data_IF_624995427441
#
_entry.id   IF_624995427441
#
_cell.length_a   1.000
_cell.length_b   1.000
_cell.length_c   1.000
_cell.angle_alpha   90.00
_cell.angle_beta   90.00
_cell.angle_gamma   90.00
#
_symmetry.space_group_name_H-M   'P 1'
#
loop_
_entity.id
_entity.type
_entity.pdbx_description
1 polymer ?
#
# COMPACT_ATOMS: atom_id res chain seq x y z
N UNK A 1 62.19 40.97 -26.50
CA UNK A 1 60.93 40.29 -26.63
C UNK A 1 60.45 39.15 -26.10
N UNK A 2 61.60 38.22 -25.86
CA UNK A 2 61.43 37.57 -25.08
C UNK A 2 60.92 37.27 -23.77
N UNK A 3 61.20 38.49 -22.85
CA UNK A 3 60.93 38.63 -21.81
C UNK A 3 59.27 39.03 -21.72
N UNK A 4 58.83 39.69 -22.08
CA UNK A 4 57.24 40.20 -22.11
C UNK A 4 56.38 38.82 -22.79
N UNK A 5 56.97 38.05 -23.24
CA UNK A 5 55.97 36.52 -23.60
C UNK A 5 56.28 35.98 -22.31
N UNK A 6 57.39 35.53 -21.72
CA UNK A 6 57.23 35.19 -20.36
C UNK A 6 56.47 35.28 -19.06
N UNK A 7 56.67 36.52 -18.96
CA UNK A 7 55.38 37.54 -18.06
C UNK A 7 54.03 37.40 -17.82
N UNK A 8 53.75 37.29 -19.44
CA UNK A 8 52.26 37.03 -20.25
C UNK A 8 52.01 35.36 -19.76
N UNK A 9 52.69 34.36 -19.97
CA UNK A 9 52.30 33.02 -19.12
C UNK A 9 52.10 32.66 -18.04
N UNK A 10 52.83 33.19 -17.09
CA UNK A 10 52.38 33.43 -15.64
C UNK A 10 51.18 34.15 -15.21
N UNK A 11 51.00 34.89 -15.94
CA UNK A 11 49.48 35.49 -15.73
C UNK A 11 48.55 35.13 -15.95
N UNK A 12 48.53 34.18 -17.40
CA UNK A 12 47.78 33.31 -17.37
C UNK A 12 47.10 31.73 -16.54
N UNK A 13 48.75 31.60 -16.78
CA UNK A 13 48.62 30.80 -15.23
C UNK A 13 47.73 30.25 -14.11
N UNK A 14 48.28 31.57 -13.88
CA UNK A 14 47.81 31.73 -12.12
C UNK A 14 45.78 32.20 -12.27
N UNK A 15 45.40 32.64 -13.34
CA UNK A 15 44.23 33.05 -13.66
C UNK A 15 43.27 31.73 -13.86
N UNK A 16 43.60 30.69 -14.81
CA UNK A 16 43.33 29.41 -14.64
C UNK A 16 43.40 28.48 -13.29
N UNK A 17 44.28 28.29 -12.67
CA UNK A 17 44.34 27.74 -11.34
C UNK A 17 43.88 27.98 -10.35
N UNK A 18 42.76 30.01 -10.58
CA UNK A 18 42.10 30.11 -9.19
C UNK A 18 41.09 29.77 -9.54
N UNK A 19 40.93 29.87 -10.82
CA UNK A 19 39.77 29.51 -11.31
C UNK A 19 38.95 28.01 -11.21
N UNK A 20 40.39 27.37 -11.25
CA UNK A 20 39.88 25.65 -11.17
C UNK A 20 39.39 25.09 -9.56
N UNK A 21 40.30 26.08 -8.94
CA UNK A 21 39.88 26.02 -7.49
C UNK A 21 38.89 26.32 -6.63
N UNK A 22 38.06 27.12 -7.51
CA UNK A 22 37.05 27.56 -7.01
C UNK A 22 35.68 26.93 -7.35
N UNK A 23 35.98 26.33 -8.85
CA UNK A 23 35.09 25.16 -9.58
C UNK A 23 34.84 23.79 -8.89
N UNK A 24 36.20 23.45 -8.04
CA UNK A 24 36.12 22.08 -7.60
C UNK A 24 35.94 22.44 -5.92
N UNK A 25 35.62 23.64 -5.82
CA UNK A 25 35.41 23.39 -4.38
C UNK A 25 33.86 23.93 -4.57
N UNK A 26 33.43 24.37 -5.17
CA UNK A 26 32.04 24.72 -5.77
C UNK A 26 30.93 22.89 -5.91
N UNK A 27 31.44 22.81 -7.02
CA UNK A 27 31.18 21.58 -7.66
C UNK A 27 31.25 20.43 -6.14
N UNK A 28 32.22 20.45 -5.23
CA UNK A 28 32.05 19.27 -4.09
C UNK A 28 31.09 19.88 -3.16
N UNK A 29 30.96 20.59 -2.95
CA UNK A 29 29.68 21.37 -2.19
C UNK A 29 28.42 21.26 -2.71
N UNK A 30 28.13 21.20 -3.92
CA UNK A 30 26.66 20.54 -4.65
C UNK A 30 26.69 19.33 -4.68
N UNK A 31 28.48 18.84 -4.46
CA UNK A 31 27.91 17.03 -4.54
C UNK A 31 27.62 16.58 -3.48
N UNK A 32 28.32 17.28 -1.64
CA UNK A 32 27.81 17.37 -0.58
C UNK A 32 26.36 17.58 -0.44
N UNK A 33 25.92 18.38 -0.45
CA UNK A 33 24.39 18.83 -0.83
C UNK A 33 23.20 18.26 -1.39
N UNK A 34 23.81 17.18 -2.34
CA UNK A 34 23.48 16.06 -3.07
C UNK A 34 23.08 14.71 -2.21
N UNK A 35 24.06 14.97 -1.74
CA UNK A 35 24.82 13.39 -1.00
C UNK A 35 23.83 13.60 0.54
N UNK A 36 23.37 14.47 1.34
CA UNK A 36 22.73 14.80 2.42
C UNK A 36 21.40 14.70 2.26
N UNK A 37 20.83 15.23 0.96
CA UNK A 37 19.39 14.94 0.39
C UNK A 37 18.92 13.68 -0.06
N UNK A 38 19.89 12.66 -0.28
CA UNK A 38 19.35 11.34 -0.71
C UNK A 38 19.53 10.11 0.44
N UNK A 39 20.13 11.31 2.05
CA UNK A 39 19.46 10.03 3.17
C UNK A 39 18.69 11.06 3.80
N UNK A 40 17.17 11.69 3.56
CA UNK A 40 16.71 11.98 4.35
C UNK A 40 16.04 10.44 4.21
N UNK A 41 15.83 9.93 4.89
CA UNK A 41 15.03 8.83 4.61
C UNK A 41 13.42 8.81 4.38
N UNK A 42 12.83 7.75 3.14
CA UNK A 42 11.58 7.86 3.00
C UNK A 42 10.35 8.08 4.32
N UNK A 43 10.39 8.94 4.55
CA UNK A 43 9.30 8.86 5.93
C UNK A 43 7.38 8.42 5.01
N UNK A 44 7.46 7.48 4.95
CA UNK A 44 5.96 7.28 5.05
C UNK A 44 5.17 8.31 5.71
N UNK A 45 4.56 8.85 4.37
CA UNK A 45 3.90 10.48 5.24
C UNK A 45 2.21 9.63 5.07
N UNK A 46 1.38 9.50 6.31
CA UNK A 46 -0.04 9.39 6.64
C UNK A 46 -0.67 10.49 6.39
N UNK A 47 -1.90 10.80 5.67
CA UNK A 47 -2.89 11.72 5.61
C UNK A 47 -3.69 10.89 6.09
N UNK A 48 -4.65 12.05 7.14
CA UNK A 48 -6.40 11.63 7.63
C UNK A 48 -7.01 12.42 7.39
N UNK A 49 -8.26 11.93 6.39
CA UNK A 49 -8.97 12.77 5.84
C UNK A 49 -10.38 12.05 6.10
N UNK A 50 -10.99 13.20 7.00
CA UNK A 50 -12.65 12.93 7.29
C UNK A 50 -13.24 13.77 6.48
N UNK A 51 -14.40 13.11 6.00
CA UNK A 51 -15.59 12.77 4.96
C UNK A 51 -15.39 14.45 4.29
N UNK A 52 -15.60 15.56 5.51
CA UNK A 52 -15.71 16.76 4.86
C UNK A 52 -14.16 17.10 4.72
N UNK A 53 -14.74 17.84 3.12
CA UNK A 53 -12.99 18.35 2.18
C UNK A 53 -12.53 19.11 2.66
N UNK A 54 -13.19 20.07 3.90
CA UNK A 54 -12.56 21.14 4.63
C UNK A 54 -11.74 20.82 5.68
N UNK A 55 -11.44 19.70 6.44
CA UNK A 55 -10.65 19.16 7.39
C UNK A 55 -9.45 18.28 6.95
N UNK A 56 -9.03 18.83 5.82
CA UNK A 56 -7.69 18.05 5.65
C UNK A 56 -6.95 17.87 6.97
N UNK A 57 -6.54 16.70 7.21
CA UNK A 57 -5.21 16.34 9.21
C UNK A 57 -4.52 16.84 8.07
N UNK A 58 -3.27 17.29 8.86
CA UNK A 58 -2.00 17.04 8.37
C UNK A 58 -1.76 15.56 7.96
N UNK A 59 -0.74 15.59 7.01
CA UNK A 59 0.24 14.64 6.31
C UNK A 59 0.94 14.19 8.37
N UNK A 60 0.61 12.99 8.56
CA UNK A 60 1.14 12.13 9.41
C UNK A 60 2.03 11.31 9.17
N UNK A 61 3.82 11.88 9.31
CA UNK A 61 4.92 10.54 8.77
C UNK A 61 4.81 9.97 10.31
N UNK A 62 5.75 8.56 9.91
CA UNK A 62 6.38 7.74 11.15
C UNK A 62 6.82 8.57 12.21
N UNK A 63 7.68 9.66 11.92
CA UNK A 63 8.30 10.53 13.21
C UNK A 63 6.50 11.46 13.65
N UNK A 64 5.86 11.83 13.55
CA UNK A 64 4.91 12.87 13.85
C UNK A 64 5.10 12.67 15.53
N UNK A 65 4.26 13.72 15.79
CA UNK A 65 4.10 13.90 17.46
C UNK A 65 3.34 13.18 18.69
N UNK A 66 2.09 12.86 17.55
CA UNK A 66 1.06 12.10 17.32
C UNK A 66 1.59 10.34 17.93
N UNK A 67 2.38 10.05 17.30
CA UNK A 67 2.55 8.38 17.53
C UNK A 67 3.56 8.55 18.76
N UNK A 68 4.06 9.75 19.43
CA UNK A 68 4.67 9.26 20.37
C UNK A 68 3.57 9.53 22.08
N UNK A 69 2.72 10.63 21.65
CA UNK A 69 1.51 10.52 22.84
C UNK A 69 0.98 9.04 22.79
N UNK A 70 0.59 8.62 21.70
CA UNK A 70 -0.42 6.97 21.63
C UNK A 70 0.20 6.25 22.57
N UNK A 71 1.59 5.74 22.95
CA UNK A 71 2.68 4.85 23.47
C UNK A 71 2.64 4.15 22.73
N UNK A 72 4.17 3.91 22.14
CA UNK A 72 4.43 2.90 21.11
C UNK A 72 4.90 1.20 22.24
N UNK A 73 4.46 0.39 21.54
CA UNK A 73 4.70 -0.93 22.47
C UNK A 73 5.49 -2.06 21.47
N UNK A 74 6.61 -2.80 21.80
CA UNK A 74 6.95 -3.47 20.73
C UNK A 74 5.36 -4.94 21.19
N UNK A 75 5.41 -5.86 19.89
CA UNK A 75 4.41 -7.03 20.18
C UNK A 75 5.48 -7.81 19.11
N UNK A 76 4.90 -8.71 19.04
CA UNK A 76 4.98 -10.11 18.34
C UNK A 76 3.21 -10.54 17.30
N UNK A 77 3.18 -10.85 16.39
CA UNK A 77 2.00 -11.00 15.46
C UNK A 77 2.27 -12.69 15.40
N UNK A 78 1.73 -13.63 15.63
CA UNK A 78 1.32 -14.82 14.63
C UNK A 78 0.36 -14.79 13.43
N UNK A 79 -0.44 -13.96 13.30
CA UNK A 79 -1.19 -13.41 12.29
C UNK A 79 0.14 -13.53 11.23
N UNK A 80 0.54 -12.09 11.38
CA UNK A 80 1.35 -11.34 10.46
C UNK A 80 2.41 -12.41 9.86
N UNK A 81 3.23 -12.96 11.07
CA UNK A 81 4.35 -14.15 11.05
C UNK A 81 3.70 -15.02 10.02
N UNK A 82 1.97 -15.88 9.86
CA UNK A 82 2.15 -16.43 8.79
C UNK A 82 1.49 -16.06 8.02
N UNK A 83 1.11 -14.83 7.33
CA UNK A 83 0.99 -14.11 6.12
C UNK A 83 2.15 -14.31 5.31
N UNK A 84 3.30 -13.49 6.04
CA UNK A 84 4.22 -13.27 5.61
C UNK A 84 5.35 -14.60 5.07
N UNK A 85 4.96 -15.41 5.79
CA UNK A 85 5.85 -16.63 5.91
C UNK A 85 7.13 -16.62 6.59
N UNK A 86 6.84 -15.71 7.49
CA UNK A 86 8.14 -15.78 8.42
C UNK A 86 7.72 -15.94 10.19
N UNK A 87 8.62 -16.05 10.56
CA UNK A 87 7.93 -16.56 12.68
C UNK A 87 9.13 -15.54 13.22
N UNK A 88 8.69 -14.93 13.93
CA UNK A 88 9.64 -14.45 15.26
C UNK A 88 9.74 -12.85 14.69
N UNK A 89 9.00 -12.51 14.09
CA UNK A 89 8.88 -11.18 13.47
C UNK A 89 8.87 -10.28 15.35
N UNK A 90 8.98 -9.11 15.51
CA UNK A 90 8.93 -8.31 16.15
C UNK A 90 8.37 -6.79 15.68
N UNK A 91 7.38 -5.84 15.74
CA UNK A 91 6.67 -4.89 14.83
C UNK A 91 6.41 -3.77 16.78
N UNK A 92 6.73 -2.50 16.09
CA UNK A 92 6.58 -1.72 17.02
C UNK A 92 5.13 -0.64 16.82
N UNK A 93 4.23 -1.15 17.33
CA UNK A 93 2.95 -0.13 17.37
C UNK A 93 2.15 0.51 18.24
N UNK A 94 1.47 0.99 17.74
CA UNK A 94 0.21 2.09 18.31
C UNK A 94 -1.05 1.52 17.97
N UNK A 95 -1.91 1.65 19.53
CA UNK A 95 -3.13 1.57 19.14
C UNK A 95 -4.34 2.00 18.25
N UNK A 96 -4.72 1.40 17.03
CA UNK A 96 -5.30 2.07 16.06
C UNK A 96 -6.62 2.67 16.67
N UNK A 97 -7.36 2.24 17.48
CA UNK A 97 -8.49 2.37 18.43
C UNK A 97 -7.96 3.90 19.13
N UNK A 98 -7.18 4.32 19.58
CA UNK A 98 -6.64 5.18 20.37
C UNK A 98 -6.30 6.20 19.45
N UNK A 99 -5.41 6.02 17.90
CA UNK A 99 -5.58 7.02 16.95
C UNK A 99 -6.80 7.46 16.51
N UNK A 100 -8.08 6.53 16.07
CA UNK A 100 -9.43 6.89 15.62
C UNK A 100 -10.30 7.50 16.91
N UNK A 101 -9.67 7.38 18.59
CA UNK A 101 -10.47 8.19 19.35
C UNK A 101 -9.92 9.57 19.10
N UNK A 102 -8.59 10.05 18.77
CA UNK A 102 -8.39 11.35 18.53
C UNK A 102 -8.50 11.98 17.70
N UNK A 103 -8.34 11.17 16.11
CA UNK A 103 -9.01 12.18 15.18
C UNK A 103 -10.37 11.73 15.08
N UNK A 104 -11.39 11.54 16.13
CA UNK A 104 -12.60 11.29 15.78
C UNK A 104 -13.79 11.74 14.59
N UNK A 105 -13.62 10.57 13.90
CA UNK A 105 -14.35 10.74 12.27
C UNK A 105 -15.74 11.18 12.96
N UNK A 106 -16.83 11.96 11.71
CA UNK A 106 -18.07 11.80 11.85
C UNK A 106 -18.87 10.38 12.06
N UNK A 107 -19.54 10.07 13.32
CA UNK A 107 -20.25 9.03 13.38
C UNK A 107 -20.77 8.72 12.51
N UNK A 108 -21.21 9.32 11.06
CA UNK A 108 -21.95 8.57 9.54
C UNK A 108 -20.37 7.64 9.38
N UNK A 109 -19.53 7.82 9.36
CA UNK A 109 -18.41 7.13 9.13
C UNK A 109 -17.89 5.95 9.72
N UNK A 110 -18.43 4.62 9.30
CA UNK A 110 -18.00 3.28 9.26
C UNK A 110 -16.87 2.12 9.40
N UNK A 111 -16.16 2.92 8.16
CA UNK A 111 -15.30 2.39 7.70
C UNK A 111 -13.78 3.21 7.41
N UNK A 112 -12.29 3.02 7.05
CA UNK A 112 -11.49 3.47 6.65
C UNK A 112 -11.07 2.99 5.43
N UNK A 113 -10.24 3.83 4.66
CA UNK A 113 -9.83 3.27 3.16
C UNK A 113 -8.28 3.36 3.75
N UNK A 114 -7.43 2.65 3.28
CA UNK A 114 -6.37 2.83 3.60
C UNK A 114 -5.47 2.72 1.91
N UNK A 115 -4.71 3.73 1.69
CA UNK A 115 -4.70 3.91 0.45
C UNK A 115 -3.19 3.66 0.80
N UNK A 116 -1.93 2.87 -0.17
CA UNK A 116 -0.85 2.43 -0.03
C UNK A 116 0.13 2.98 -1.27
N UNK A 117 1.13 3.23 -0.95
CA UNK A 117 2.25 4.14 -1.88
C UNK A 117 2.30 3.08 -3.47
N UNK A 118 1.70 1.60 -3.17
CA UNK A 118 1.96 0.98 -4.25
C UNK A 118 0.84 0.39 -4.99
N UNK A 119 -0.47 1.45 -4.71
CA UNK A 119 -1.64 1.43 -5.50
C UNK A 119 -2.30 -0.05 -4.89
N UNK A 120 -1.95 -0.54 -4.20
CA UNK A 120 -3.10 -1.29 -3.15
C UNK A 120 -4.15 -0.61 -2.61
N UNK A 121 -4.95 -1.05 -2.26
CA UNK A 121 -5.73 -0.33 -1.66
C UNK A 121 -6.63 -1.11 -0.06
N UNK A 122 -6.48 -0.84 1.13
CA UNK A 122 -7.37 -1.90 1.51
C UNK A 122 -8.61 -0.78 2.03
N UNK A 123 -9.45 -1.79 2.80
CA UNK A 123 -10.42 -1.41 3.21
C UNK A 123 -10.76 -1.84 4.85
N UNK A 124 -11.04 -1.49 5.89
CA UNK A 124 -11.78 -1.79 6.98
C UNK A 124 -12.68 -1.18 8.21
N UNK A 125 -13.38 -1.87 8.43
CA UNK A 125 -14.26 -1.17 9.38
C UNK A 125 -13.95 -0.75 10.52
N UNK A 126 -14.55 0.38 10.90
CA UNK A 126 -13.84 1.02 12.58
C UNK A 126 -14.57 -0.41 13.82
N UNK A 127 -15.56 -1.13 13.48
CA UNK A 127 -15.67 -2.32 13.80
C UNK A 127 -14.59 -3.09 14.09
N UNK A 128 -14.29 -3.29 13.01
CA UNK A 128 -13.28 -4.37 12.70
C UNK A 128 -12.00 -3.95 13.92
N UNK A 129 -11.69 -2.56 13.74
CA UNK A 129 -10.58 -2.35 14.19
C UNK A 129 -10.79 -2.35 16.07
N UNK A 130 -11.87 -2.38 16.33
CA UNK A 130 -12.07 -2.56 17.43
C UNK A 130 -12.61 -3.53 18.18
N UNK A 131 -13.22 -4.29 17.60
CA UNK A 131 -13.37 -6.08 17.82
C UNK A 131 -12.22 -6.69 18.02
N UNK A 132 -11.17 -6.40 17.07
CA UNK A 132 -9.90 -7.00 17.04
C UNK A 132 -8.69 -6.24 17.61
N UNK A 133 -9.16 -5.07 18.22
CA UNK A 133 -7.97 -4.39 18.59
C UNK A 133 -7.07 -4.03 17.68
N UNK A 134 -7.44 -4.01 16.38
CA UNK A 134 -6.36 -3.86 15.74
C UNK A 134 -4.99 -2.51 15.97
N UNK A 135 -3.68 -2.99 15.32
CA UNK A 135 -2.71 -1.94 15.61
C UNK A 135 -2.11 -1.63 14.74
N UNK A 136 -1.27 -0.11 14.63
CA UNK A 136 -0.84 0.03 13.37
C UNK A 136 0.65 0.18 13.83
N UNK A 137 1.44 -0.51 13.05
CA UNK A 137 3.15 -0.52 12.89
C UNK A 137 3.78 0.34 12.29
N UNK A 138 4.46 0.78 13.14
CA UNK A 138 5.24 1.90 12.98
C UNK A 138 6.82 1.33 12.27
N UNK A 139 7.44 0.65 12.92
CA UNK A 139 8.48 0.12 12.66
C UNK A 139 8.28 -2.20 12.24
N UNK A 140 8.92 -2.36 11.61
CA UNK A 140 8.91 -3.59 11.28
C UNK A 140 10.20 -4.12 11.41
N UNK A 141 10.79 -5.23 12.25
CA UNK A 141 11.56 -6.11 12.61
C UNK A 141 11.68 -7.49 12.26
N UNK A 142 12.11 -7.93 11.12
CA UNK A 142 12.33 -9.28 10.55
C UNK A 142 12.92 -9.95 11.65
N UNK A 143 13.01 -11.38 11.21
CA UNK A 143 14.10 -12.21 12.01
C UNK A 143 15.54 -12.30 10.99
N UNK A 144 16.78 -12.45 11.74
CA UNK A 144 17.88 -12.07 11.43
C UNK A 144 17.94 -13.04 10.03
N UNK A 145 18.70 -12.73 8.84
CA UNK A 145 18.98 -13.20 7.90
C UNK A 145 17.27 -13.14 6.86
N UNK A 146 15.99 -12.57 7.22
CA UNK A 146 15.24 -12.52 6.14
C UNK A 146 15.23 -11.56 5.56
N UNK A 147 14.55 -11.17 3.84
CA UNK A 147 15.30 -10.58 2.82
C UNK A 147 13.79 -9.63 2.97
N UNK A 148 13.36 -8.28 3.77
CA UNK A 148 12.46 -7.60 3.67
C UNK A 148 11.77 -7.06 2.37
N UNK A 149 10.52 -7.58 1.72
CA UNK A 149 9.73 -7.35 0.43
C UNK A 149 9.80 -6.02 0.51
N UNK A 150 10.16 -5.12 -1.09
CA UNK A 150 9.64 -3.92 -0.65
C UNK A 150 8.21 -2.92 -0.53
N UNK A 151 7.35 -3.84 -0.76
CA UNK A 151 5.61 -3.46 -0.25
C UNK A 151 5.61 -3.88 0.90
N UNK A 152 6.45 -4.37 1.63
CA UNK A 152 6.04 -4.69 3.35
C UNK A 152 7.22 -3.52 4.15
N UNK A 153 6.07 -2.06 3.71
CA UNK A 153 6.68 -0.91 4.91
C UNK A 153 6.02 -0.32 5.47
N UNK A 154 6.04 0.16 6.75
CA UNK A 154 5.10 0.73 7.63
C UNK A 154 4.27 2.20 7.15
N UNK A 155 3.22 2.53 7.18
CA UNK A 155 2.16 2.07 8.27
C UNK A 155 1.72 0.54 7.56
N UNK A 156 1.35 -0.50 8.51
CA UNK A 156 0.85 -1.49 8.28
C UNK A 156 -0.29 -1.87 9.45
N UNK A 157 -1.47 -2.59 9.28
CA UNK A 157 -1.76 -3.24 10.11
C UNK A 157 -1.69 -4.35 10.50
N UNK A 158 -1.92 -4.54 12.19
CA UNK A 158 -1.40 -5.88 12.56
C UNK A 158 -2.44 -6.09 13.66
N UNK A 159 -2.61 -7.83 13.31
CA UNK A 159 -3.63 -8.29 14.51
C UNK A 159 -2.57 -8.78 15.51
N UNK A 160 -3.21 -8.68 16.75
CA UNK A 160 -2.58 -8.89 17.97
C UNK A 160 -2.77 -10.30 18.61
N UNK A 161 -1.73 -11.25 18.98
CA UNK A 161 -2.15 -12.28 19.04
C UNK A 161 -3.50 -12.81 19.50
N UNK A 162 -3.62 -12.21 20.99
CA UNK A 162 -4.99 -12.48 21.50
C UNK A 162 -6.32 -12.39 20.15
N UNK A 163 -6.45 -11.98 19.59
CA UNK A 163 -7.57 -11.61 18.61
C UNK A 163 -7.20 -12.61 17.84
N UNK A 164 -7.88 -13.18 16.99
CA UNK A 164 -8.10 -13.86 15.99
C UNK A 164 -9.23 -13.87 14.70
N UNK A 165 -9.54 -12.76 14.24
CA UNK A 165 -9.96 -12.68 12.80
C UNK A 165 -10.16 -13.62 11.78
N UNK A 166 -10.42 -13.92 10.98
CA UNK A 166 -10.76 -14.88 9.74
C UNK A 166 -9.35 -14.07 9.20
N UNK A 167 -8.98 -15.04 8.68
CA UNK A 167 -7.76 -14.57 7.30
C UNK A 167 -8.26 -14.14 6.03
N UNK A 168 -7.65 -12.83 6.20
CA UNK A 168 -8.12 -11.68 5.19
C UNK A 168 -7.38 -10.62 4.72
N UNK A 169 -6.98 -10.66 3.81
CA UNK A 169 -6.04 -9.53 2.55
C UNK A 169 -6.03 -8.52 3.76
N UNK A 170 -7.40 -7.80 4.11
CA UNK A 170 -7.79 -6.26 5.16
C UNK A 170 -7.10 -6.77 6.17
N UNK A 171 -5.88 -7.47 7.01
CA UNK A 171 -5.47 -7.43 8.12
C UNK A 171 -4.02 -7.49 7.63
N UNK A 172 -3.57 -7.56 6.59
CA UNK A 172 -2.00 -7.52 6.10
C UNK A 172 -1.93 -6.00 5.14
N UNK A 173 -3.10 -4.61 5.09
CA UNK A 173 -2.44 -3.80 4.32
C UNK A 173 -1.16 -3.00 5.19
N UNK A 174 -0.54 -3.05 4.33
CA UNK A 174 1.38 -2.44 4.46
C UNK A 174 1.79 -1.27 3.48
N UNK A 175 2.27 -0.45 4.00
CA UNK A 175 2.73 0.73 2.78
C UNK A 175 1.70 1.59 3.08
N UNK A 176 1.06 1.82 3.67
CA UNK A 176 -0.30 2.54 4.02
C UNK A 176 0.11 4.20 3.97
N UNK A 177 -0.05 4.75 2.77
CA UNK A 177 0.16 6.19 2.87
C UNK A 177 -0.93 7.29 3.40
N UNK A 178 -1.87 6.86 3.10
CA UNK A 178 -3.23 7.54 3.36
C UNK A 178 -4.32 6.82 4.13
N UNK A 179 -5.23 7.38 5.51
CA UNK A 179 -6.33 6.81 5.94
C UNK A 179 -7.19 8.17 5.65
N UNK A 180 -8.31 7.52 4.80
CA UNK A 180 -10.03 7.78 4.74
C UNK A 180 -11.07 7.64 5.18
N UNK A 181 -11.93 8.17 5.71
CA UNK A 181 -13.06 7.59 6.79
C UNK A 181 -14.11 7.98 5.58
N UNK A 182 -14.81 6.52 5.30
CA UNK A 182 -15.51 6.94 4.50
C UNK A 182 -17.14 5.69 4.91
N UNK A 183 -18.14 5.88 4.64
CA UNK A 183 -19.36 5.19 4.69
C UNK A 183 -19.21 3.96 3.72
N UNK A 184 -18.99 2.57 4.37
CA UNK A 184 -18.86 1.52 3.76
C UNK A 184 -19.75 1.15 1.99
N UNK A 185 -21.28 2.17 2.91
CA UNK A 185 -22.57 1.79 1.72
C UNK A 185 -21.95 2.60 0.28
N UNK A 186 -21.57 3.57 0.83
CA UNK A 186 -21.01 4.89 -0.54
C UNK A 186 -20.07 4.19 -1.00
N UNK A 187 -19.09 3.86 -0.51
CA UNK A 187 -17.79 3.35 -1.05
C UNK A 187 -18.10 2.13 -2.21
N UNK A 188 -19.41 0.94 -1.48
CA UNK A 188 -19.67 0.17 -2.85
C UNK A 188 -20.51 0.54 -3.13
N UNK A 189 -21.45 1.18 -3.15
CA UNK A 189 -22.88 2.06 -3.87
C UNK A 189 -22.46 1.65 -5.47
N UNK A 190 -21.29 1.70 -6.09
CA UNK A 190 -21.01 1.41 -7.28
C UNK A 190 -21.11 0.24 -7.92
N UNK A 191 -20.97 -1.12 -7.37
CA UNK A 191 -21.28 -2.01 -7.30
C UNK A 191 -22.94 -2.29 -6.81
N UNK A 192 -23.41 -2.03 -6.41
CA UNK A 192 -25.12 -1.66 -6.10
C UNK A 192 -25.71 -1.72 -7.52
N UNK A 193 -25.16 -0.73 -8.38
CA UNK A 193 -25.59 -0.20 -9.81
C UNK A 193 -25.42 -1.44 -11.02
N UNK A 194 -24.36 -2.04 -11.01
CA UNK A 194 -23.92 -3.26 -11.76
C UNK A 194 -25.24 -3.99 -12.23
N UNK A 195 -26.54 -4.33 -11.42
CA UNK A 195 -27.54 -4.78 -12.23
C UNK A 195 -27.49 -6.43 -12.16
N UNK A 196 -26.66 -7.48 -11.30
CA UNK A 196 -26.34 -8.10 -11.40
C UNK A 196 -27.44 -9.05 -11.14
N UNK A 197 -27.99 -10.18 -12.28
CA UNK A 197 -29.29 -10.86 -12.39
C UNK A 197 -29.04 -12.29 -11.31
N UNK A 198 -27.97 -12.70 -11.08
CA UNK A 198 -28.52 -14.10 -10.25
C UNK A 198 -27.23 -13.83 -9.32
N UNK A 199 -27.79 -14.84 -7.74
CA UNK A 199 -27.32 -15.02 -6.82
C UNK A 199 -25.91 -15.66 -7.11
N UNK A 200 -25.51 -16.56 -8.01
CA UNK A 200 -24.07 -16.67 -7.99
C UNK A 200 -22.98 -16.04 -8.56
N UNK A 201 -23.33 -15.14 -9.53
CA UNK A 201 -22.89 -13.72 -10.05
C UNK A 201 -22.32 -12.95 -8.58
N UNK A 202 -23.44 -12.35 -7.71
CA UNK A 202 -24.11 -11.78 -6.28
C UNK A 202 -22.67 -12.63 -5.25
N UNK A 203 -22.76 -13.94 -5.09
CA UNK A 203 -21.69 -14.50 -4.83
C UNK A 203 -20.21 -14.32 -5.08
N UNK A 204 -20.31 -14.34 -6.45
CA UNK A 204 -18.68 -13.48 -7.08
C UNK A 204 -18.36 -12.22 -6.71
N UNK A 205 -19.05 -11.22 -6.65
CA UNK A 205 -19.03 -9.94 -6.02
C UNK A 205 -18.47 -9.47 -5.11
N UNK A 206 -19.06 -10.56 -3.55
CA UNK A 206 -18.59 -10.75 -2.33
C UNK A 206 -16.93 -11.83 -2.57
N UNK A 207 -16.97 -12.35 -3.10
CA UNK A 207 -15.84 -13.25 -3.39
C UNK A 207 -14.45 -12.38 -3.80
N UNK A 208 -15.04 -10.87 -5.01
CA UNK A 208 -13.91 -10.19 -5.69
C UNK A 208 -14.32 -8.73 -4.51
N UNK A 209 -14.58 -8.70 -3.46
CA UNK A 209 -14.49 -7.55 -2.80
C UNK A 209 -13.40 -7.99 -1.48
N UNK A 210 -13.48 -9.14 -1.10
CA UNK A 210 -12.77 -9.61 -0.39
C UNK A 210 -11.27 -10.48 -0.25
N UNK A 211 -11.25 -10.30 -1.74
CA UNK A 211 -10.18 -11.12 -2.37
C UNK A 211 -9.16 -10.35 -3.03
N UNK A 212 -9.87 -9.49 -4.04
CA UNK A 212 -9.41 -8.91 -5.30
C UNK A 212 -9.39 -7.78 -5.56
N UNK A 213 -10.26 -6.85 -4.94
CA UNK A 213 -10.68 -5.52 -4.73
C UNK A 213 -9.36 -4.73 -4.38
N UNK A 214 -8.42 -5.28 -3.49
CA UNK A 214 -7.46 -4.65 -3.46
C UNK A 214 -6.81 -4.17 -4.26
N UNK A 215 -6.28 -4.97 -5.14
CA UNK A 215 -5.41 -4.66 -5.92
C UNK A 215 -6.11 -4.48 -7.95
N UNK A 216 -7.47 -4.68 -7.62
CA UNK A 216 -8.07 -4.55 -8.92
C UNK A 216 -8.97 -3.77 -8.97
N UNK A 217 -9.66 -2.87 -9.23
CA UNK A 217 -10.57 -2.00 -9.57
C UNK A 217 -11.94 -1.94 -10.72
N UNK A 218 -12.67 -2.02 -10.05
CA UNK A 218 -14.15 -1.83 -10.94
C UNK A 218 -14.90 -0.35 -10.67
N UNK A 219 -15.72 0.21 -11.97
CA UNK A 219 -15.74 0.94 -11.78
C UNK A 219 -15.20 2.28 -10.54
N UNK A 220 -14.04 2.47 -10.86
CA UNK A 220 -13.20 3.25 -9.44
C UNK A 220 -13.16 2.70 -8.73
N UNK A 221 -13.80 1.78 -7.87
CA UNK A 221 -13.93 1.37 -6.39
C UNK A 221 -12.37 0.06 -6.55
N UNK A 222 -11.41 0.06 -5.87
CA UNK A 222 -10.61 -0.83 -5.04
C UNK A 222 -9.14 -0.44 -5.87
N UNK A 223 -7.81 -0.99 -5.32
CA UNK A 223 -6.86 -0.59 -5.73
C UNK A 223 -6.41 -0.95 -7.29
N UNK A 224 -5.22 -0.02 -8.18
CA UNK A 224 -4.87 -0.14 -9.46
C UNK A 224 -3.33 -0.76 -9.16
N UNK A 225 -2.76 -1.50 -8.43
CA UNK A 225 -1.76 -2.52 -8.47
C UNK A 225 -1.80 -3.56 -9.43
N UNK A 226 -3.07 -4.30 -9.47
CA UNK A 226 -3.24 -4.80 -10.33
C UNK A 226 -3.79 -4.56 -12.06
N UNK A 227 -4.04 -5.52 -13.01
CA UNK A 227 -4.28 -5.35 -13.98
C UNK A 227 -5.59 -5.23 -14.05
N UNK A 228 -6.00 -3.67 -14.88
CA UNK A 228 -7.78 -3.15 -15.26
C UNK A 228 -8.43 -5.20 -15.76
N UNK A 229 -8.99 -5.73 -15.05
CA UNK A 229 -9.52 -7.07 -15.56
C UNK A 229 -10.69 -7.19 -17.25
N UNK A 230 -11.72 -5.65 -16.59
CA UNK A 230 -12.32 -5.58 -17.91
C UNK A 230 -11.92 -5.07 -19.05
N UNK A 231 -11.03 -3.90 -19.34
CA UNK A 231 -10.20 -3.95 -20.24
C UNK A 231 -9.19 -4.93 -21.04
N UNK A 232 -8.41 -5.42 -19.98
CA UNK A 232 -7.54 -6.58 -20.40
C UNK A 232 -7.89 -7.97 -20.84
N UNK A 233 -9.02 -8.16 -20.69
CA UNK A 233 -9.45 -9.63 -21.00
C UNK A 233 -10.86 -9.30 -21.24
N UNK A 234 -11.12 -10.26 -22.61
CA UNK A 234 -12.31 -10.96 -23.31
C UNK A 234 -13.03 -11.78 -22.52
N UNK A 235 -13.93 -11.08 -21.04
CA UNK A 235 -14.28 -12.08 -20.13
C UNK A 235 -15.89 -12.67 -20.76
N UNK A 236 -16.01 -12.72 -22.56
CA UNK A 236 -17.77 -13.35 -22.98
C UNK A 236 -17.68 -14.16 -23.51
N UNK A 237 -16.00 -14.84 -23.93
CA UNK A 237 -15.78 -15.06 -25.29
C UNK A 237 -14.91 -16.64 -24.34
N UNK A 238 -15.29 -17.66 -25.09
CA UNK A 238 -14.65 -19.09 -24.59
C UNK A 238 -13.22 -19.05 -24.32
N UNK A 239 -12.94 -18.49 -25.38
CA UNK A 239 -11.29 -18.26 -25.97
C UNK A 239 -10.38 -17.27 -24.77
N UNK A 240 -11.37 -15.93 -24.64
CA UNK A 240 -10.62 -15.08 -23.69
C UNK A 240 -10.93 -15.38 -22.29
N UNK A 241 -11.89 -16.17 -21.75
CA UNK A 241 -12.77 -16.81 -20.71
C UNK A 241 -11.13 -18.09 -20.15
N UNK A 242 -10.55 -18.65 -21.10
CA UNK A 242 -9.63 -19.73 -21.03
C UNK A 242 -8.04 -18.93 -20.84
N UNK A 243 -8.21 -17.70 -21.43
CA UNK A 243 -7.08 -16.71 -21.39
C UNK A 243 -6.71 -16.45 -20.36
N UNK A 244 -7.68 -16.04 -19.31
CA UNK A 244 -8.54 -15.24 -18.32
C UNK A 244 -7.64 -16.45 -17.20
N UNK A 245 -8.26 -17.77 -17.25
CA UNK A 245 -8.29 -18.81 -15.99
C UNK A 245 -6.52 -19.24 -16.31
N UNK A 246 -5.75 -18.77 -17.37
CA UNK A 246 -4.49 -19.39 -17.55
C UNK A 246 -3.85 -18.03 -16.46
N UNK A 247 -4.13 -16.89 -16.68
CA UNK A 247 -3.23 -15.84 -16.21
C UNK A 247 -3.22 -15.74 -14.98
N UNK A 248 -5.16 -15.98 -14.35
CA UNK A 248 -5.22 -15.77 -12.95
C UNK A 248 -4.31 -17.21 -12.36
N UNK A 249 -4.61 -18.50 -12.80
CA UNK A 249 -3.73 -19.22 -11.91
C UNK A 249 -2.09 -19.29 -11.72
N UNK A 250 -1.26 -18.61 -12.80
CA UNK A 250 -0.16 -18.33 -13.31
C UNK A 250 -0.03 -17.02 -12.14
N UNK A 251 -1.02 -16.21 -12.12
CA UNK A 251 -0.48 -14.99 -11.14
C UNK A 251 -0.62 -15.67 -9.35
N UNK A 252 -1.96 -16.27 -9.15
CA UNK A 252 -2.55 -16.36 -8.13
C UNK A 252 -2.43 -17.65 -7.34
N UNK A 253 -1.69 -18.59 -8.23
CA UNK A 253 -1.96 -19.88 -8.21
C UNK A 253 -0.99 -20.21 -7.05
N UNK A 254 -1.56 -21.41 -6.14
CA UNK A 254 -0.84 -22.20 -4.57
C UNK A 254 0.76 -22.12 -5.33
N UNK A 255 1.44 -22.47 -6.44
CA UNK A 255 2.87 -23.02 -6.61
C UNK A 255 3.73 -21.48 -6.75
N UNK A 256 3.04 -20.39 -7.21
CA UNK A 256 3.37 -19.36 -7.05
C UNK A 256 4.00 -18.29 -5.92
N UNK A 257 5.41 -19.48 -5.72
CA UNK A 257 6.21 -18.78 -4.61
C UNK A 257 6.72 -17.59 -4.41
N UNK A 258 6.42 -16.62 -5.13
CA UNK A 258 6.61 -14.95 -5.42
C UNK A 258 5.78 -14.76 -3.76
N UNK A 259 6.66 -13.95 -3.07
CA UNK A 259 6.28 -13.48 -1.61
C UNK A 259 5.19 -12.45 -1.77
N UNK A 260 4.62 -11.86 -2.59
CA UNK A 260 4.03 -11.05 -3.12
C UNK A 260 2.32 -11.53 -3.03
N UNK A 261 1.88 -12.78 -3.16
CA UNK A 261 0.79 -13.35 -2.78
C UNK A 261 1.14 -14.08 -1.80
N UNK A 262 -0.59 -13.89 -1.08
CA UNK A 262 -0.92 -14.29 0.62
C UNK A 262 -1.66 -15.67 -0.14
N UNK A 263 -1.66 -16.41 -1.67
CA UNK A 263 -1.93 -17.39 -2.02
C UNK A 263 -3.52 -17.72 -1.98
N UNK A 264 -3.96 -16.95 -3.08
CA UNK A 264 -5.78 -16.68 -3.30
C UNK A 264 -6.02 -18.48 -3.13
N UNK A 265 -6.61 -19.01 -2.36
CA UNK A 265 -7.07 -20.37 -2.28
C UNK A 265 -8.44 -20.19 -2.64
N UNK A 266 -9.03 -20.21 -3.65
CA UNK A 266 -10.71 -19.90 -3.87
C UNK A 266 -10.94 -22.04 -4.31
N UNK A 267 -11.66 -21.91 -3.95
CA UNK A 267 -11.89 -23.79 -4.54
C UNK A 267 -12.94 -23.44 -5.98
N UNK A 268 -12.99 -24.46 -6.62
CA UNK A 268 -13.40 -24.54 -8.25
C UNK A 268 -14.62 -23.50 -7.91
N UNK A 269 -15.85 -23.96 -7.54
CA UNK A 269 -16.81 -23.17 -7.16
C UNK A 269 -16.92 -21.71 -7.00
N UNK A 270 -15.87 -21.58 -6.02
CA UNK A 270 -15.76 -20.04 -6.18
C UNK A 270 -15.16 -18.99 -6.90
N UNK A 271 -13.90 -19.81 -7.76
CA UNK A 271 -13.59 -19.44 -8.74
C UNK A 271 -14.54 -19.47 -10.10
N UNK A 272 -15.58 -20.53 -10.02
CA UNK A 272 -16.34 -20.12 -11.21
C UNK A 272 -17.39 -18.88 -10.86
N UNK A 273 -18.29 -19.16 -9.49
CA UNK A 273 -18.73 -17.85 -9.11
C UNK A 273 -18.33 -16.77 -9.32
N UNK A 274 -16.85 -16.81 -9.37
CA UNK A 274 -16.01 -15.06 -9.82
C UNK A 274 -15.70 -14.36 -11.02
N UNK A 275 -15.89 -15.97 -11.73
CA UNK A 275 -16.11 -15.79 -13.20
C UNK A 275 -17.31 -15.46 -13.85
N UNK A 276 -18.38 -16.00 -13.16
CA UNK A 276 -19.62 -15.40 -13.61
C UNK A 276 -19.93 -13.74 -13.11
N UNK A 277 -19.52 -13.40 -12.33
CA UNK A 277 -19.73 -12.13 -11.90
C UNK A 277 -19.07 -11.48 -12.87
N UNK A 278 -18.05 -11.85 -13.33
CA UNK A 278 -16.65 -10.91 -13.94
C UNK A 278 -17.97 -10.87 -15.42
N UNK A 279 -18.05 -12.06 -15.82
CA UNK A 279 -18.85 -12.12 -17.50
C UNK A 279 -19.96 -11.29 -17.58
N UNK A 280 -21.03 -11.13 -15.96
CA UNK A 280 -22.47 -10.38 -16.21
C UNK A 280 -22.18 -8.60 -16.30
N UNK A 281 -20.83 -8.83 -15.63
CA UNK A 281 -20.37 -6.98 -15.59
C UNK A 281 -19.82 -6.74 -17.24
N UNK A 282 -18.98 -7.42 -17.69
CA UNK A 282 -18.28 -7.50 -19.19
C UNK A 282 -19.40 -7.55 -20.32
N UNK A 283 -20.85 -8.28 -20.19
CA UNK A 283 -21.56 -8.31 -21.08
C UNK A 283 -22.75 -7.21 -20.31
N UNK A 284 -22.97 -6.07 -19.45
CA UNK A 284 -23.10 -4.95 -19.40
C UNK A 284 -22.48 -3.71 -20.14
N UNK A 285 -21.49 -3.47 -20.54
CA UNK A 285 -20.88 -2.64 -20.64
C UNK A 285 -20.25 -2.72 -22.18
#
# INVERSE_FOLDING_TARGET
>A
MLLLLYHRSKKLIYFFTVNSTFYFSLITLISFVFIFSACIGISSKLSLFTGDREKAFPIITTGHPVFDELGKKWISSSYFDRGIKYEGSQLEVISFSDLLKKYSPDKNLDAILLNCADDYQGIISINDVKNYDLQLALKIELPQGSVRPDWLQPLLIVVPNHAKPPFSERFFTANITELRFVRLADYYAPFESLGLRNSYAQFGLELFKDNCLFCHSINKVGGNKGTSLLSTFDLISDEGINNFKEKFFKMHGRDNNTTQNTGLSLTDDQFDALLEFLYEISANH
#
